data_IF_901391390521
#
_entry.id   IF_901391390521
#
_cell.length_a   1.000
_cell.length_b   1.000
_cell.length_c   1.000
_cell.angle_alpha   90.00
_cell.angle_beta   90.00
_cell.angle_gamma   90.00
#
_symmetry.space_group_name_H-M   'P 1'
#
loop_
_entity.id
_entity.type
_entity.pdbx_description
1 polymer ?
#
# COMPACT_ATOMS: atom_id res chain seq x y z
N UNK A 1 -11.79 7.77 -15.01
CA UNK A 1 -10.56 7.79 -14.02
C UNK A 1 -10.63 6.34 -12.75
N UNK A 2 -11.79 5.75 -12.43
CA UNK A 2 -11.52 4.76 -11.68
C UNK A 2 -11.11 3.29 -12.71
N UNK A 3 -11.62 3.58 -13.78
CA UNK A 3 -11.58 2.31 -14.62
C UNK A 3 -10.43 2.17 -15.01
N UNK A 4 -9.81 3.26 -15.37
CA UNK A 4 -8.20 3.03 -16.39
C UNK A 4 -7.25 3.10 -15.16
N UNK A 5 -7.66 2.78 -14.08
CA UNK A 5 -6.44 2.70 -12.44
C UNK A 5 -6.97 1.05 -12.40
N UNK A 6 -8.11 0.26 -12.50
CA UNK A 6 -8.41 -0.98 -12.56
C UNK A 6 -7.14 -1.68 -13.52
N UNK A 7 -7.92 -0.95 -15.14
CA UNK A 7 -7.33 -1.64 -16.27
C UNK A 7 -5.98 -1.49 -16.09
N UNK A 8 -5.00 -0.83 -15.80
CA UNK A 8 -3.56 -1.05 -15.72
C UNK A 8 -3.15 -1.53 -14.60
N UNK A 9 -3.75 -1.67 -13.59
CA UNK A 9 -3.07 -2.87 -12.72
C UNK A 9 -3.42 -3.96 -12.89
N UNK A 10 -4.25 -4.63 -13.54
CA UNK A 10 -4.65 -5.58 -14.06
C UNK A 10 -3.71 -6.33 -14.97
N UNK A 11 -3.39 -5.19 -16.23
CA UNK A 11 -2.26 -5.37 -17.10
C UNK A 11 -0.72 -5.81 -16.44
N UNK A 12 -0.89 -4.87 -15.60
CA UNK A 12 0.36 -5.59 -14.87
C UNK A 12 0.61 -6.50 -14.07
N UNK A 13 -0.51 -7.14 -13.48
CA UNK A 13 -0.57 -7.98 -12.88
C UNK A 13 -0.35 -9.74 -13.48
N UNK A 14 -0.78 -9.75 -15.05
CA UNK A 14 -0.99 -10.67 -16.38
C UNK A 14 0.13 -10.28 -16.58
N UNK A 15 0.85 -9.86 -16.59
CA UNK A 15 2.50 -9.49 -17.09
C UNK A 15 3.29 -9.93 -16.10
N UNK A 16 3.24 -9.75 -14.71
CA UNK A 16 4.63 -9.60 -13.66
C UNK A 16 4.33 -10.66 -12.53
N UNK A 17 3.19 -10.55 -12.06
CA UNK A 17 2.64 -11.85 -10.56
C UNK A 17 3.50 -10.68 -9.57
N UNK A 18 3.82 -9.26 -9.60
CA UNK A 18 4.18 -8.34 -8.90
C UNK A 18 3.17 -8.00 -7.91
N UNK A 19 3.77 -8.16 -6.70
CA UNK A 19 2.77 -7.81 -5.88
C UNK A 19 2.89 -6.28 -5.45
N UNK A 20 3.50 -5.41 -6.25
CA UNK A 20 2.89 -3.84 -6.12
C UNK A 20 1.82 -3.88 -7.26
N UNK A 21 1.73 -4.84 -8.08
CA UNK A 21 0.58 -4.28 -9.46
C UNK A 21 -0.68 -4.66 -8.76
N UNK A 22 -0.57 -5.94 -7.68
CA UNK A 22 -1.49 -6.32 -7.25
C UNK A 22 -2.19 -5.59 -5.88
N UNK A 23 -1.36 -4.72 -5.53
CA UNK A 23 -1.56 -4.00 -4.12
C UNK A 23 -1.67 -2.61 -4.62
N UNK A 24 -1.79 -2.27 -5.76
CA UNK A 24 -2.48 -1.31 -6.65
C UNK A 24 -3.69 -1.44 -6.83
N UNK A 25 -4.06 -2.23 -7.61
CA UNK A 25 -5.53 -3.28 -8.14
C UNK A 25 -6.44 -2.94 -6.72
N UNK A 26 -5.84 -3.64 -5.68
CA UNK A 26 -6.71 -3.70 -4.35
C UNK A 26 -6.76 -2.72 -3.70
N UNK A 27 -6.36 -1.23 -4.17
CA UNK A 27 -6.03 0.35 -3.16
C UNK A 27 -7.06 0.30 -4.30
N UNK A 28 -7.42 0.34 -5.79
CA UNK A 28 -8.11 1.14 -6.50
C UNK A 28 -9.55 0.28 -6.43
N UNK A 29 -9.51 -0.72 -6.38
CA UNK A 29 -10.92 -1.54 -5.79
C UNK A 29 -11.27 -0.84 -4.78
N UNK A 30 -10.39 -0.50 -3.24
CA UNK A 30 -10.92 -0.42 -2.29
C UNK A 30 -11.92 1.21 -2.23
N UNK A 31 -10.62 1.79 -2.99
CA UNK A 31 -11.34 3.41 -3.43
C UNK A 31 -12.31 3.60 -4.58
N UNK A 32 -12.68 2.84 -5.05
CA UNK A 32 -14.11 2.23 -5.61
C UNK A 32 -15.04 1.58 -5.20
N UNK A 33 -15.23 1.45 -3.35
CA UNK A 33 -16.20 0.62 -2.59
C UNK A 33 -16.10 -0.92 -2.94
N UNK A 34 -15.08 -1.49 -3.70
CA UNK A 34 -15.00 -2.71 -4.06
C UNK A 34 -14.31 -3.41 -2.53
N UNK A 35 -15.29 -3.21 -1.44
CA UNK A 35 -13.95 -3.63 -0.11
C UNK A 35 -13.65 -5.46 -0.26
N UNK A 36 -14.87 -5.77 -0.65
CA UNK A 36 -14.09 -7.37 -0.89
C UNK A 36 -13.05 -7.69 -1.84
N UNK A 37 -13.21 -7.37 -2.38
CA UNK A 37 -12.59 -7.59 -3.95
C UNK A 37 -10.92 -7.21 -3.45
N UNK A 38 -10.93 -5.85 -3.12
CA UNK A 38 -9.93 -5.27 -2.18
C UNK A 38 -9.12 -6.44 -1.36
N UNK A 39 -10.21 -6.93 -0.35
CA UNK A 39 -9.43 -7.24 1.07
C UNK A 39 -9.18 -8.85 0.07
N UNK A 40 -9.87 -9.52 -0.23
CA UNK A 40 -9.17 -10.56 -1.14
C UNK A 40 -7.82 -10.50 -1.74
N UNK A 41 -7.51 -9.47 -2.33
CA UNK A 41 -6.13 -9.72 -3.04
C UNK A 41 -5.15 -9.39 -1.96
N UNK A 42 -5.11 -8.37 -0.84
CA UNK A 42 -4.97 -8.27 0.44
C UNK A 42 -4.37 -9.70 1.09
N UNK A 43 -5.38 -10.79 1.37
CA UNK A 43 -4.88 -11.68 1.94
C UNK A 43 -4.57 -12.54 1.10
N UNK A 44 -4.31 -12.58 -0.76
CA UNK A 44 -3.72 -13.50 -1.47
C UNK A 44 -2.04 -12.87 -1.49
N UNK A 45 -1.96 -11.51 -1.14
CA UNK A 45 -0.82 -10.96 -0.87
C UNK A 45 0.27 -11.15 0.34
N UNK A 46 -0.63 -11.06 1.66
CA UNK A 46 -0.33 -11.86 2.54
C UNK A 46 -0.17 -13.52 2.57
N UNK A 47 -0.57 -13.89 1.88
CA UNK A 47 -0.37 -15.49 1.84
C UNK A 47 0.61 -16.09 0.85
N UNK A 48 1.40 -15.05 0.08
CA UNK A 48 2.39 -15.62 -0.82
C UNK A 48 4.00 -16.15 -0.07
N UNK A 49 3.89 -17.38 -0.66
CA UNK A 49 5.08 -17.99 0.23
C UNK A 49 5.95 -17.90 -1.08
N UNK A 50 5.51 -17.76 -2.08
CA UNK A 50 6.32 -17.95 -3.05
C UNK A 50 7.73 -16.85 -3.30
N UNK A 51 7.67 -15.19 -3.43
CA UNK A 51 7.99 -13.75 -3.18
C UNK A 51 8.14 -12.96 -2.18
N UNK A 52 8.76 -12.72 -1.37
CA UNK A 52 8.66 -11.11 -0.59
C UNK A 52 7.89 -10.60 -1.01
N UNK A 53 6.61 -9.78 -0.53
CA UNK A 53 5.90 -8.58 -0.68
C UNK A 53 6.36 -7.50 1.25
N UNK A 54 7.15 -6.45 -0.28
CA UNK A 54 7.33 -5.62 0.71
C UNK A 54 6.55 -4.78 1.74
N UNK A 55 6.59 -4.11 2.94
CA UNK A 55 5.23 -4.32 3.71
C UNK A 55 4.57 -2.47 3.28
N UNK A 56 5.73 -1.91 2.52
CA UNK A 56 5.13 -0.79 2.07
C UNK A 56 3.66 -1.12 1.12
N UNK A 57 3.88 -2.32 0.64
CA UNK A 57 2.71 -2.93 -0.15
C UNK A 57 1.45 -3.43 0.24
N UNK A 58 1.63 -4.08 1.42
CA UNK A 58 0.66 -4.43 2.46
C UNK A 58 -0.04 -3.31 3.01
N UNK A 59 0.53 -1.60 3.55
CA UNK A 59 0.37 -0.76 3.98
C UNK A 59 -0.89 0.12 3.04
N UNK A 60 -0.34 -0.35 1.38
CA UNK A 60 -1.12 0.52 0.54
C UNK A 60 -2.37 0.35 0.45
N UNK A 61 -2.74 -1.10 0.51
CA UNK A 61 -4.08 -2.04 1.03
C UNK A 61 -5.07 -1.23 1.98
N UNK A 62 -4.46 -1.51 3.18
CA UNK A 62 -5.10 -0.94 4.13
C UNK A 62 -5.42 0.29 3.99
N UNK A 63 -4.54 1.17 3.24
CA UNK A 63 -4.98 2.48 3.55
C UNK A 63 -5.96 2.64 2.39
N UNK A 64 -5.79 1.91 1.04
CA UNK A 64 -7.40 1.62 0.75
C UNK A 64 -8.39 1.56 1.21
N UNK A 65 -8.63 0.75 1.93
CA UNK A 65 -9.73 0.27 2.83
C UNK A 65 -9.86 1.11 3.98
N UNK A 66 -9.17 2.12 4.51
CA UNK A 66 -9.97 3.08 5.04
C UNK A 66 -9.07 2.52 6.78
N UNK A 67 -8.49 1.32 6.66
CA UNK A 67 -7.93 0.59 8.19
C UNK A 67 -6.39 1.37 8.35
N UNK A 68 -6.74 2.44 8.58
CA UNK A 68 -5.53 3.50 8.84
C UNK A 68 -4.54 3.12 9.71
N UNK A 69 -5.36 2.49 11.36
CA UNK A 69 -3.63 2.14 12.49
C UNK A 69 -2.95 0.98 11.47
N UNK A 70 -3.73 -0.30 10.86
CA UNK A 70 -2.97 -1.25 10.41
C UNK A 70 -2.18 -0.53 9.23
N UNK A 71 -2.07 0.13 8.24
CA UNK A 71 -1.90 0.94 7.51
C UNK A 71 -0.41 1.27 8.00
N UNK A 72 -0.31 2.12 9.10
CA UNK A 72 0.64 2.95 9.69
C UNK A 72 1.99 1.74 10.86
N UNK A 73 1.21 0.84 10.83
CA UNK A 73 1.88 -0.67 11.62
C UNK A 73 2.54 -0.85 10.26
N UNK A 74 2.21 -1.48 9.05
CA UNK A 74 3.11 -1.67 7.57
C UNK A 74 4.27 -0.71 7.09
N UNK A 75 3.87 0.50 7.88
CA UNK A 75 4.68 1.74 7.40
C UNK A 75 5.66 1.83 8.37
N UNK A 76 5.69 1.62 9.71
CA UNK A 76 6.64 1.28 10.63
C UNK A 76 7.83 -0.19 10.23
N UNK A 77 7.20 -0.80 9.62
CA UNK A 77 7.71 -2.42 9.45
C UNK A 77 8.18 -2.07 8.20
N UNK A 78 7.75 -1.24 7.33
CA UNK A 78 8.66 -1.05 6.24
C UNK A 78 9.67 -0.26 6.37
N UNK A 79 10.04 1.05 7.20
CA UNK A 79 11.21 1.99 8.12
C UNK A 79 11.96 1.03 8.21
N UNK A 80 11.36 -0.58 9.33
CA UNK A 80 12.60 -1.63 10.09
C UNK A 80 13.29 -2.14 8.88
N UNK A 81 12.17 -2.73 7.62
CA UNK A 81 12.90 -3.33 7.12
C UNK A 81 13.93 -2.72 5.23
N UNK A 82 13.75 -1.59 6.25
CA UNK A 82 14.46 -0.77 4.88
C UNK A 82 13.69 -0.99 3.29
N UNK A 83 12.42 -0.91 3.54
CA UNK A 83 11.46 -0.87 1.73
C UNK A 83 11.89 0.29 0.96
N UNK A 84 12.56 -0.01 -0.11
CA UNK A 84 12.62 0.83 -0.26
C UNK A 84 11.51 1.97 -1.34
N UNK A 85 10.39 1.52 -1.27
CA UNK A 85 9.67 3.02 -1.49
C UNK A 85 8.94 3.16 -0.23
N UNK A 86 9.80 3.70 0.94
CA UNK A 86 9.15 4.20 1.79
C UNK A 86 10.27 5.92 1.17
N UNK A 87 10.81 5.77 0.74
CA UNK A 87 11.52 7.01 0.80
C UNK A 87 10.38 7.79 0.19
N UNK A 88 9.49 7.71 -1.05
CA UNK A 88 8.24 8.05 -1.43
C UNK A 88 7.26 8.82 -0.45
N UNK A 89 7.08 8.14 0.68
CA UNK A 89 6.16 8.40 1.41
C UNK A 89 5.84 9.63 1.98
N UNK A 90 7.06 10.87 2.13
CA UNK A 90 6.42 12.41 2.18
C UNK A 90 5.18 12.73 1.23
N UNK A 91 5.85 12.25 -0.07
CA UNK A 91 5.61 13.01 -1.51
C UNK A 91 4.05 12.50 -1.91
N UNK A 92 3.84 10.92 -2.00
CA UNK A 92 2.83 10.41 -2.89
C UNK A 92 1.27 11.12 -2.17
N UNK A 93 0.65 11.48 -2.57
CA UNK A 93 -0.70 11.82 -1.70
C UNK A 93 -1.71 11.15 -1.38
N UNK A 94 -1.80 9.57 -1.59
CA UNK A 94 -2.37 8.53 -1.51
C UNK A 94 -2.37 8.04 0.07
N UNK A 95 -0.90 8.84 0.30
CA UNK A 95 -0.81 8.94 2.52
C UNK A 95 -1.32 9.90 3.03
N UNK A 96 -1.93 10.78 1.98
CA UNK A 96 -2.45 12.28 2.89
C UNK A 96 -3.40 12.42 4.10
N UNK A 97 -4.40 11.11 4.12
CA UNK A 97 -5.36 10.83 5.10
C UNK A 97 -4.41 10.38 5.99
N UNK A 98 -3.08 10.46 6.03
CA UNK A 98 -2.10 9.83 7.44
C UNK A 98 -1.47 11.17 7.78
N UNK A 99 -1.17 12.21 7.10
CA UNK A 99 -0.43 12.91 7.68
C UNK A 99 -0.71 13.87 8.78
N UNK A 100 -1.70 13.98 9.51
CA UNK A 100 -2.22 14.69 10.63
C UNK A 100 -1.83 13.53 12.12
N UNK A 101 -1.22 12.21 11.74
CA UNK A 101 -1.40 11.36 12.60
C UNK A 101 0.31 11.57 13.19
N UNK A 102 0.41 11.72 14.57
CA UNK A 102 1.60 11.71 15.35
C UNK A 102 2.37 10.76 14.94
N UNK A 103 1.74 9.67 14.72
CA UNK A 103 2.90 8.40 14.29
C UNK A 103 3.16 8.16 13.08
N UNK A 104 2.39 9.06 12.04
CA UNK A 104 2.98 9.34 10.80
C UNK A 104 4.25 10.33 10.75
N UNK A 105 3.94 11.26 11.65
CA UNK A 105 4.95 12.56 11.65
C UNK A 105 6.09 12.04 12.12
N UNK A 106 5.93 10.93 13.54
CA UNK A 106 7.38 10.42 14.19
C UNK A 106 7.87 9.88 12.75
N UNK A 107 7.20 8.87 12.32
CA UNK A 107 8.03 7.89 11.03
C UNK A 107 8.62 8.55 10.20
N UNK A 108 8.16 10.01 9.71
CA UNK A 108 8.64 10.99 8.74
C UNK A 108 10.32 11.73 8.91
N UNK A 109 9.86 12.02 10.66
CA UNK A 109 11.06 12.53 11.27
C UNK A 109 12.15 11.31 11.01
N UNK A 110 11.73 10.07 11.73
CA UNK A 110 12.73 9.25 11.89
C UNK A 110 13.85 8.85 10.32
N UNK A 111 12.91 8.88 9.52
CA UNK A 111 13.49 8.42 8.22
C UNK A 111 14.41 9.65 7.55
N UNK A 112 14.77 10.90 7.95
CA UNK A 112 15.04 11.99 7.97
C UNK A 112 14.39 12.52 6.41
N UNK A 113 13.38 13.09 6.23
CA UNK A 113 12.76 13.20 5.38
C UNK A 113 12.42 14.83 5.31
N UNK A 114 12.86 15.65 6.21
CA UNK A 114 12.45 17.05 6.31
C UNK A 114 12.53 17.85 5.81
#
# INVERSE_FOLDING_TARGET
MHTEAVTAANKAGELSGNSQSSAYRAYALAKWGKLTEARAVLEELKLSTTRYVPPYTIALVYNGLGEREKALDYLEKGYAEKDLRMVFLKVEPKWNNLRSDSRFISLIKRMRLE
#
